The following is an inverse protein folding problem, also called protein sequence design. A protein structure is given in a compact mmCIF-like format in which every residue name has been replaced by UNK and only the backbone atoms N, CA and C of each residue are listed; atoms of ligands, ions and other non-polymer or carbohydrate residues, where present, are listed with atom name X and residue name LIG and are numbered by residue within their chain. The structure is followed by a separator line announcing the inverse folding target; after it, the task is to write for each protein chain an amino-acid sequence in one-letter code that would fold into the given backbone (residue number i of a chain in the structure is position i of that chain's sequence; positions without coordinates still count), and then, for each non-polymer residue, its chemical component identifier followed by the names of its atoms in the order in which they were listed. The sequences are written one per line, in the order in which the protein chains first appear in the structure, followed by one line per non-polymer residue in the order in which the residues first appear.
data_IF_027962040271
#
_entry.id   IF_027962040271
#
_cell.length_a   1.000
_cell.length_b   1.000
_cell.length_c   1.000
_cell.angle_alpha   90.00
_cell.angle_beta   90.00
_cell.angle_gamma   90.00
#
_symmetry.space_group_name_H-M   'P 1'
#
loop_
_entity.id
_entity.type
_entity.pdbx_description
1 polymer ?
#
# COMPACT_ATOMS: atom_id res chain seq x y z
N UNK A 1 3.20 -9.70 -7.29
CA UNK A 1 2.50 -9.22 -7.54
C UNK A 1 1.37 -9.59 -7.88
N UNK A 2 1.31 -10.88 -8.97
CA UNK A 2 0.32 -11.30 -9.25
C UNK A 2 -0.89 -11.89 -8.31
N UNK A 3 -0.43 -12.14 -7.10
CA UNK A 3 -0.82 -12.80 -5.81
C UNK A 3 -1.58 -11.24 -4.78
N UNK A 4 -0.75 -10.84 -5.26
CA UNK A 4 -1.19 -9.02 -4.07
C UNK A 4 -2.63 -9.11 -4.73
N UNK A 5 -2.78 -8.83 -6.17
CA UNK A 5 -4.33 -8.52 -6.78
C UNK A 5 -4.89 -9.39 -6.91
N UNK A 6 -4.90 -10.63 -6.99
CA UNK A 6 -6.00 -11.63 -6.67
C UNK A 6 -6.41 -11.15 -4.99
N UNK A 7 -5.63 -11.09 -3.92
CA UNK A 7 -5.76 -10.85 -2.80
C UNK A 7 -6.79 -9.60 -2.67
N UNK A 8 -6.57 -8.82 -3.18
CA UNK A 8 -6.68 -7.63 -3.15
C UNK A 8 -8.29 -7.19 -4.09
N UNK A 9 -8.10 -7.77 -4.84
CA UNK A 9 -10.19 -8.15 -5.29
C UNK A 9 -10.99 -9.00 -4.50
N UNK A 10 -9.94 -9.97 -4.39
CA UNK A 10 -10.98 -11.00 -3.30
C UNK A 10 -11.86 -10.41 -1.75
N UNK A 11 -10.48 -9.73 -1.12
CA UNK A 11 -10.96 -8.14 -0.18
C UNK A 11 -11.84 -7.40 -0.63
N UNK A 12 -11.78 -6.51 -1.70
CA UNK A 12 -12.91 -5.53 -2.38
C UNK A 12 -14.11 -6.31 -2.47
N UNK A 13 -13.51 -7.63 -2.94
CA UNK A 13 -15.29 -8.06 -3.49
C UNK A 13 -15.69 -8.51 -2.13
N UNK A 14 -15.12 -9.00 -0.87
CA UNK A 14 -15.65 -9.60 0.68
C UNK A 14 -16.20 -7.58 0.99
N UNK A 15 -15.64 -6.88 1.12
CA UNK A 15 -16.01 -5.57 1.68
C UNK A 15 -17.03 -4.98 0.96
N UNK A 16 -17.38 -5.40 -0.34
CA UNK A 16 -18.42 -5.13 -1.58
C UNK A 16 -19.58 -5.95 -1.13
N UNK A 17 -19.98 -6.32 -0.83
CA UNK A 17 -20.62 -7.84 -0.23
C UNK A 17 -21.97 -6.85 0.50
N UNK A 18 -22.46 -5.75 0.39
CA UNK A 18 -23.70 -5.17 0.83
C UNK A 18 -24.47 -4.39 -0.45
N UNK A 19 -24.45 -5.34 -1.30
CA UNK A 19 -25.56 -4.29 -2.55
C UNK A 19 -25.58 -5.03 -3.42
N UNK A 20 -26.91 -5.03 -3.82
CA UNK A 20 -27.44 -6.27 -4.93
C UNK A 20 -27.45 -6.74 -6.38
N UNK A 21 -26.24 -5.94 -6.59
CA UNK A 21 -25.41 -5.75 -7.83
C UNK A 21 -24.70 -7.01 -8.54
N UNK A 22 -24.48 -7.67 -7.02
CA UNK A 22 -23.35 -9.00 -6.90
C UNK A 22 -22.84 -10.48 -7.73
N UNK A 23 -24.31 -10.61 -9.42
CA UNK A 23 -24.67 -11.75 -9.44
C UNK A 23 -23.22 -11.58 -10.58
N UNK A 24 -22.50 -10.39 -11.17
CA UNK A 24 -22.09 -10.61 -12.35
C UNK A 24 -20.45 -10.78 -11.78
N UNK A 25 -20.08 -9.73 -10.67
CA UNK A 25 -19.06 -9.66 -10.48
C UNK A 25 -18.63 -11.10 -9.85
N UNK A 26 -19.34 -11.90 -9.20
CA UNK A 26 -19.08 -13.09 -8.75
C UNK A 26 -19.17 -14.42 -9.30
N UNK A 27 -20.23 -13.74 -10.95
CA UNK A 27 -19.62 -14.65 -12.26
C UNK A 27 -18.36 -14.59 -12.93
N UNK A 28 -18.06 -13.04 -13.04
CA UNK A 28 -17.06 -12.66 -13.46
C UNK A 28 -15.36 -12.96 -13.16
N UNK A 29 -15.27 -13.50 -11.59
CA UNK A 29 -14.26 -13.94 -11.27
C UNK A 29 -14.40 -15.48 -11.09
N UNK A 30 -15.45 -16.42 -11.12
CA UNK A 30 -15.31 -17.63 -10.89
C UNK A 30 -14.93 -18.40 -12.12
N UNK A 31 -15.16 -17.52 -13.50
CA UNK A 31 -14.91 -18.12 -14.43
C UNK A 31 -13.41 -17.86 -15.33
N UNK A 32 -12.46 -17.47 -14.60
CA UNK A 32 -10.98 -16.58 -15.19
C UNK A 32 -10.02 -17.08 -14.31
N UNK A 33 -8.94 -17.94 -14.55
CA UNK A 33 -7.88 -17.61 -14.67
C UNK A 33 -6.92 -16.64 -15.69
N UNK A 34 -7.08 -15.52 -15.19
CA UNK A 34 -7.16 -14.60 -15.60
C UNK A 34 -5.36 -13.68 -15.57
N UNK A 35 -5.27 -13.15 -17.29
CA UNK A 35 -3.83 -12.05 -16.91
C UNK A 35 -3.85 -11.24 -16.11
N UNK A 36 -2.90 -10.48 -15.46
CA UNK A 36 -3.06 -9.43 -14.51
C UNK A 36 -3.32 -8.58 -15.61
N UNK A 37 -3.17 -8.14 -16.49
CA UNK A 37 -4.07 -7.35 -17.16
C UNK A 37 -5.85 -7.20 -17.30
N UNK A 38 -6.22 -8.34 -17.10
CA UNK A 38 -7.79 -8.70 -17.20
C UNK A 38 -8.43 -8.59 -15.28
N UNK A 39 -7.14 -9.00 -14.56
CA UNK A 39 -7.48 -8.17 -13.13
C UNK A 39 -7.57 -6.83 -12.70
N UNK A 40 -6.40 -5.95 -13.76
CA UNK A 40 -6.37 -5.07 -13.48
C UNK A 40 -8.01 -4.08 -13.89
N UNK A 41 -8.39 -4.73 -15.39
CA UNK A 41 -9.48 -4.19 -15.56
C UNK A 41 -10.76 -4.53 -14.45
N UNK A 42 -10.63 -5.56 -13.63
CA UNK A 42 -11.65 -5.90 -13.39
C UNK A 42 -11.79 -5.26 -11.80
N UNK A 43 -10.35 -4.89 -11.42
CA UNK A 43 -10.42 -3.71 -10.54
C UNK A 43 -10.84 -2.18 -10.60
N UNK A 44 -10.54 -2.02 -12.16
CA UNK A 44 -11.11 -0.76 -12.41
C UNK A 44 -12.49 -0.79 -12.23
N UNK A 45 -13.26 -2.05 -12.87
CA UNK A 45 -14.75 -1.50 -12.81
C UNK A 45 -15.21 -1.81 -11.26
N UNK A 46 -14.31 -2.48 -10.46
CA UNK A 46 -14.96 -2.76 -8.87
C UNK A 46 -14.82 -0.95 -8.34
N UNK A 47 -13.97 -0.55 -8.93
CA UNK A 47 -13.76 0.75 -8.46
C UNK A 47 -14.60 2.25 -8.72
N UNK A 48 -15.25 1.51 -10.47
CA UNK A 48 -16.46 2.43 -10.96
C UNK A 48 -17.43 1.82 -10.35
N UNK A 49 -18.17 0.61 -10.10
CA UNK A 49 -18.95 0.18 -9.09
C UNK A 49 -19.00 0.78 -7.24
N UNK A 50 -18.13 0.85 -6.87
CA UNK A 50 -17.88 1.12 -5.51
C UNK A 50 -18.10 2.95 -5.75
N UNK A 51 -17.65 3.75 -6.71
CA UNK A 51 -17.72 4.84 -7.09
C UNK A 51 -19.77 5.31 -6.86
N UNK A 52 -20.14 4.38 -7.66
CA UNK A 52 -21.62 4.25 -7.87
C UNK A 52 -22.48 4.27 -6.36
N UNK A 53 -21.94 3.54 -5.47
CA UNK A 53 -22.43 3.11 -4.08
C UNK A 53 -22.08 3.75 -3.13
N UNK A 54 -21.29 5.11 -3.66
CA UNK A 54 -20.43 6.23 -2.72
C UNK A 54 -19.97 5.57 -1.79
N UNK A 55 -19.31 4.49 -1.73
CA UNK A 55 -18.23 3.78 -0.75
C UNK A 55 -16.82 4.24 -1.10
N UNK A 56 -16.30 4.59 -0.03
CA UNK A 56 -14.38 4.81 0.06
C UNK A 56 -13.86 3.32 -0.29
N UNK A 57 -12.96 3.78 -0.21
CA UNK A 57 -12.03 2.35 -0.50
C UNK A 57 -10.71 2.92 -0.42
N UNK A 58 -9.97 2.25 0.28
CA UNK A 58 -8.80 2.52 1.13
C UNK A 58 -8.17 1.56 1.04
N UNK A 59 -6.54 1.85 0.46
CA UNK A 59 -5.74 1.19 -0.19
C UNK A 59 -4.70 1.01 0.95
N UNK A 60 -4.06 0.17 1.64
CA UNK A 60 -2.65 0.27 2.36
C UNK A 60 -1.43 -0.96 1.41
N UNK A 61 -0.64 -0.29 1.09
CA UNK A 61 0.39 -1.03 1.03
C UNK A 61 1.88 -0.77 1.67
N UNK A 62 1.91 -2.28 2.55
CA UNK A 62 3.31 -1.97 2.81
C UNK A 62 4.39 -2.46 2.37
N UNK A 63 5.60 -1.78 2.83
CA UNK A 63 7.00 -2.45 1.81
C UNK A 63 6.61 -1.81 0.23
N UNK A 64 6.00 -0.35 0.12
CA UNK A 64 6.10 -0.19 -0.98
C UNK A 64 7.32 -0.01 -1.46
N UNK A 65 8.49 0.15 -1.20
CA UNK A 65 9.89 0.05 -1.89
C UNK A 65 10.25 -1.31 -3.07
N UNK A 66 9.28 -2.56 -2.54
CA UNK A 66 9.02 -3.57 -3.43
C UNK A 66 8.33 -3.97 -4.62
N UNK A 67 7.89 -2.48 -4.59
CA UNK A 67 6.46 -2.30 -5.62
C UNK A 67 7.08 -1.26 -6.98
N UNK A 68 7.98 -0.49 -6.05
CA UNK A 68 8.71 0.69 -6.68
C UNK A 68 10.15 -0.08 -7.71
N UNK A 69 10.58 -1.21 -7.39
CA UNK A 69 11.38 -2.19 -8.12
C UNK A 69 12.82 -1.68 -7.60
N UNK A 70 13.41 -2.65 -6.49
CA UNK A 70 14.39 -2.20 -6.24
C UNK A 70 15.76 -2.99 -7.06
N UNK A 71 16.70 -1.94 -6.99
CA UNK A 71 17.92 -2.84 -8.05
C UNK A 71 18.65 -4.13 -7.23
N UNK A 72 18.04 -4.35 -6.36
CA UNK A 72 19.12 -5.72 -5.37
C UNK A 72 18.16 -6.97 -5.48
N UNK A 73 17.32 -7.51 -6.46
CA UNK A 73 17.31 -8.46 -7.09
C UNK A 73 18.42 -8.61 -8.06
N UNK A 74 19.40 -8.84 -8.03
CA UNK A 74 20.33 -8.97 -9.14
C UNK A 74 20.38 -10.23 -10.00
N UNK A 75 19.37 -11.27 -9.47
CA UNK A 75 19.61 -12.54 -9.34
C UNK A 75 18.26 -13.46 -10.03
N UNK A 76 17.62 -12.54 -10.38
CA UNK A 76 15.78 -12.98 -11.06
C UNK A 76 15.95 -12.03 -12.44
N UNK A 77 17.48 -12.50 -13.19
CA UNK A 77 17.59 -11.87 -14.85
C UNK A 77 17.00 -12.41 -15.77
N UNK A 78 16.10 -13.39 -15.83
CA UNK A 78 15.77 -14.37 -16.91
C UNK A 78 14.43 -14.51 -17.18
N UNK A 79 12.98 -14.22 -16.63
CA UNK A 79 11.94 -13.89 -16.65
C UNK A 79 11.12 -12.34 -17.05
N UNK A 80 11.13 -12.39 -17.61
CA UNK A 80 10.71 -11.49 -18.60
C UNK A 80 9.96 -10.04 -17.91
N UNK A 81 10.26 -8.32 -18.75
CA UNK A 81 9.46 -7.42 -18.48
C UNK A 81 9.84 -6.76 -17.51
N UNK A 82 11.03 -5.84 -17.57
CA UNK A 82 11.40 -4.45 -17.45
C UNK A 82 10.26 -3.48 -17.62
N UNK A 83 9.65 -3.67 -18.37
CA UNK A 83 8.11 -2.59 -18.51
C UNK A 83 6.73 -2.91 -17.37
N UNK A 84 6.87 -3.91 -16.87
CA UNK A 84 5.77 -4.16 -16.07
C UNK A 84 5.39 -3.73 -14.46
N UNK A 85 6.58 -3.26 -13.71
CA UNK A 85 7.36 -3.31 -12.45
C UNK A 85 6.55 -2.53 -11.66
N UNK A 86 5.77 -1.35 -12.17
CA UNK A 86 5.16 -0.54 -11.68
C UNK A 86 3.57 -0.22 -12.25
N UNK A 87 3.36 -0.98 -13.22
CA UNK A 87 2.07 -1.03 -13.47
C UNK A 87 0.54 -0.89 -12.48
N UNK A 88 0.80 -1.73 -11.54
CA UNK A 88 -0.16 -1.62 -10.32
C UNK A 88 -0.35 -0.24 -9.50
N UNK A 89 1.21 0.13 -9.37
CA UNK A 89 0.77 1.69 -8.67
C UNK A 89 0.70 2.79 -9.52
N UNK A 90 1.02 2.55 -11.05
CA UNK A 90 0.60 3.32 -11.80
C UNK A 90 -0.94 3.42 -12.26
N UNK A 91 -1.61 2.13 -12.19
CA UNK A 91 -2.89 2.12 -12.45
C UNK A 91 -3.47 2.70 -11.13
N UNK A 92 -3.16 2.14 -9.98
CA UNK A 92 -4.19 2.78 -8.51
C UNK A 92 -3.46 3.98 -8.34
N UNK A 93 -2.60 5.07 -8.70
CA UNK A 93 -2.51 6.30 -8.61
C UNK A 93 -3.38 6.96 -9.58
N UNK A 94 -3.35 6.69 -11.14
CA UNK A 94 -3.65 7.02 -11.99
C UNK A 94 -5.92 7.36 -11.72
N UNK A 95 -5.63 6.05 -11.26
CA UNK A 95 -7.51 6.22 -10.35
C UNK A 95 -7.69 7.01 -8.88
N UNK A 96 -6.53 7.32 -7.92
CA UNK A 96 -6.62 8.29 -7.19
C UNK A 96 -6.47 9.99 -8.37
N UNK A 97 -6.18 10.17 -8.56
CA UNK A 97 -6.05 11.34 -9.57
C UNK A 97 -7.09 11.95 -10.49
N UNK A 98 -8.35 10.80 -10.10
CA UNK A 98 -9.21 10.84 -11.17
C UNK A 98 -10.53 11.83 -10.77
N UNK A 99 -10.82 12.67 -11.22
CA UNK A 99 -11.71 13.84 -10.55
C UNK A 99 -13.20 12.61 -10.12
N UNK A 100 -13.61 12.50 -8.80
CA UNK A 100 -14.77 12.13 -8.35
C UNK A 100 -14.35 10.48 -7.92
N UNK A 101 -12.81 10.66 -7.56
CA UNK A 101 -12.45 9.14 -7.13
C UNK A 101 -12.96 9.24 -5.56
N UNK A 102 -13.15 7.77 -4.98
CA UNK A 102 -13.39 7.52 -3.62
C UNK A 102 -12.33 7.01 -3.28
N UNK A 103 -11.46 6.76 -3.77
CA UNK A 103 -10.22 6.20 -3.62
C UNK A 103 -8.64 6.87 -2.69
N UNK A 104 -8.51 6.49 -1.54
CA UNK A 104 -7.45 6.53 -0.55
C UNK A 104 -6.54 5.30 -0.81
N UNK A 105 -5.50 5.92 -1.00
CA UNK A 105 -3.91 5.04 -1.41
C UNK A 105 -2.83 5.58 -0.15
N UNK A 106 -2.66 4.91 0.57
CA UNK A 106 -1.58 4.81 1.29
C UNK A 106 -0.49 3.84 1.29
N UNK A 107 0.82 4.39 0.99
CA UNK A 107 2.03 3.45 0.81
C UNK A 107 3.04 3.47 2.50
N UNK A 108 3.25 2.77 3.11
CA UNK A 108 3.87 2.90 4.15
C UNK A 108 5.38 2.17 3.58
N UNK A 109 6.53 3.15 3.80
CA UNK A 109 7.88 2.72 3.18
C UNK A 109 8.93 2.71 4.63
N UNK A 110 9.71 1.94 4.46
CA UNK A 110 11.12 2.37 5.35
C UNK A 110 12.26 3.31 4.78
N UNK A 111 12.19 3.36 3.47
CA UNK A 111 13.10 4.21 2.38
C UNK A 111 12.66 5.87 2.65
N UNK A 112 13.48 6.32 3.28
CA UNK A 112 13.21 8.09 2.59
C UNK A 112 13.20 8.53 1.23
N UNK A 113 14.25 7.83 0.37
CA UNK A 113 14.24 8.00 -0.97
C UNK A 113 12.97 7.40 -1.74
N UNK A 114 11.96 6.95 -1.55
CA UNK A 114 10.85 5.80 -2.18
C UNK A 114 10.49 6.77 -3.42
N UNK A 115 9.95 8.00 -3.47
CA UNK A 115 9.49 8.81 -4.09
C UNK A 115 10.35 8.78 -5.85
N UNK A 116 11.94 8.72 -5.55
CA UNK A 116 12.91 8.63 -6.35
C UNK A 116 13.14 7.29 -7.44
N UNK A 117 12.45 6.21 -6.61
CA UNK A 117 12.63 4.95 -6.79
C UNK A 117 11.23 5.00 -8.22
N UNK A 118 10.27 5.60 -8.45
CA UNK A 118 9.08 5.57 -8.80
C UNK A 118 9.97 5.86 -9.98
N UNK A 119 9.14 5.61 -11.53
CA UNK A 119 8.98 5.67 -12.50
C UNK A 119 8.53 6.80 -13.27
N UNK A 120 9.16 7.56 -13.68
CA UNK A 120 8.80 9.36 -14.02
C UNK A 120 6.60 9.36 -14.41
N UNK A 121 6.28 8.49 -15.22
CA UNK A 121 5.40 8.42 -14.84
C UNK A 121 4.28 8.24 -13.83
N UNK A 122 4.98 7.19 -12.88
CA UNK A 122 4.16 7.38 -11.22
C UNK A 122 4.35 8.16 -10.46
N UNK A 123 5.43 9.06 -11.07
CA UNK A 123 5.86 10.21 -10.02
C UNK A 123 5.29 11.40 -10.26
N UNK A 124 5.03 11.40 -11.43
CA UNK A 124 3.91 12.57 -11.68
C UNK A 124 2.58 12.22 -11.20
N UNK A 125 2.44 11.04 -11.41
CA UNK A 125 0.84 11.25 -10.98
C UNK A 125 0.69 11.01 -9.44
N UNK A 126 1.69 10.75 -8.68
CA UNK A 126 2.33 10.60 -7.36
C UNK A 126 2.30 11.75 -6.70
N UNK A 127 3.08 12.81 -7.46
CA UNK A 127 3.41 14.56 -7.02
C UNK A 127 2.18 15.05 -7.03
N UNK A 128 1.63 15.12 -7.85
CA UNK A 128 0.01 15.75 -8.12
C UNK A 128 -1.27 15.70 -7.15
N UNK A 129 -0.88 14.56 -6.03
CA UNK A 129 -2.27 14.46 -5.22
C UNK A 129 -1.94 13.83 -3.51
N UNK A 130 -0.03 13.19 -3.53
CA UNK A 130 0.39 12.83 -2.72
C UNK A 130 0.84 13.48 -1.16
N UNK A 131 0.79 12.98 -0.29
CA UNK A 131 1.85 13.74 0.47
C UNK A 131 2.33 12.66 1.67
N UNK A 132 3.50 13.36 1.47
CA UNK A 132 4.90 12.37 2.26
C UNK A 132 4.78 12.65 3.63
N UNK A 133 4.25 11.34 4.48
CA UNK A 133 4.02 12.00 6.00
C UNK A 133 5.59 10.97 6.50
N UNK A 134 6.69 11.93 6.82
CA UNK A 134 7.54 10.90 7.84
C UNK A 134 7.00 11.29 9.35
N UNK A 135 7.18 10.02 9.66
CA UNK A 135 6.74 9.48 10.95
C UNK A 135 7.76 9.21 11.42
N UNK A 136 8.27 10.39 12.56
CA UNK A 136 9.44 9.99 13.24
C UNK A 136 9.01 9.64 14.69
N UNK A 137 9.25 8.84 15.36
CA UNK A 137 8.59 8.12 16.85
C UNK A 137 8.63 8.68 17.69
N UNK A 138 10.25 9.78 17.51
CA UNK A 138 10.55 10.14 18.67
C UNK A 138 11.09 11.64 18.48
N UNK A 139 10.81 12.61 19.14
CA UNK A 139 11.01 14.20 19.43
C UNK A 139 12.35 14.58 19.61
N UNK A 140 12.53 13.65 21.00
CA UNK A 140 13.81 13.98 21.53
C UNK A 140 14.74 12.67 22.60
N UNK A 141 15.32 12.45 22.99
CA UNK A 141 15.79 11.33 22.83
C UNK A 141 15.32 11.04 24.81
N UNK A 142 14.61 11.62 25.15
CA UNK A 142 13.79 11.52 26.91
C UNK A 142 13.32 10.59 26.44
N UNK A 143 12.16 11.25 25.31
CA UNK A 143 11.09 10.61 24.43
C UNK A 143 10.95 9.64 24.04
N UNK A 144 12.26 8.85 23.15
CA UNK A 144 12.49 7.60 23.43
C UNK A 144 12.47 6.33 25.52
N UNK A 145 13.53 7.17 25.54
CA UNK A 145 13.64 6.74 26.74
C UNK A 145 12.45 6.39 27.46
N UNK A 146 11.24 7.62 27.94
CA UNK A 146 10.00 7.30 28.10
C UNK A 146 9.50 5.96 27.72
N UNK A 147 9.48 5.60 26.22
CA UNK A 147 8.94 4.48 25.98
C UNK A 147 9.62 3.30 26.00
N UNK A 148 10.84 3.11 25.95
CA UNK A 148 11.66 2.20 26.60
C UNK A 148 11.16 1.69 28.11
N UNK A 149 11.28 2.37 28.65
CA UNK A 149 10.87 2.50 30.47
C UNK A 149 9.28 1.91 30.29
N UNK A 150 8.58 2.31 29.56
CA UNK A 150 7.20 1.93 29.28
C UNK A 150 7.08 0.58 28.85
N UNK A 151 8.34 0.29 28.06
CA UNK A 151 7.86 -1.41 27.96
C UNK A 151 8.95 -2.35 28.69
N UNK A 152 9.49 -1.63 29.46
CA UNK A 152 9.73 -2.98 30.80
C UNK A 152 8.70 -2.98 32.08
N UNK A 153 8.39 -4.49 31.60
CA UNK A 153 7.28 -5.06 32.90
C UNK A 153 7.77 -5.10 34.11
N UNK A 154 8.99 -5.65 34.30
CA UNK A 154 10.13 -5.62 35.72
C UNK A 154 10.36 -4.43 36.12
N UNK A 155 9.70 -3.88 37.66
CA UNK A 155 9.62 -2.90 38.32
C UNK A 155 11.22 -2.69 38.64
N UNK A 156 11.84 -3.75 39.09
CA UNK A 156 13.04 -3.54 39.68
C UNK A 156 14.05 -3.39 38.45
N UNK A 157 14.31 -3.88 37.04
CA UNK A 157 14.89 -3.37 35.89
C UNK A 157 14.40 -1.83 35.55
N UNK A 158 13.27 -1.76 35.55
CA UNK A 158 12.91 -0.14 35.39
C UNK A 158 13.31 0.89 36.61
N UNK A 159 13.81 0.77 37.76
CA UNK A 159 14.24 1.39 38.66
C UNK A 159 15.77 1.50 38.35
N UNK A 160 16.71 0.38 37.97
CA UNK A 160 17.65 0.61 37.71
C UNK A 160 17.90 1.33 36.53
N UNK A 161 16.93 0.92 35.02
CA UNK A 161 17.09 1.86 34.31
C UNK A 161 16.65 3.39 34.03
N UNK A 162 15.92 3.67 34.92
CA UNK A 162 16.00 5.17 35.18
C UNK A 162 17.05 5.54 35.96
N UNK A 163 17.75 5.00 36.87
CA UNK A 163 18.46 5.59 37.41
C UNK A 163 19.98 5.23 36.90
N UNK A 164 19.96 4.49 35.47
CA UNK A 164 21.15 4.26 34.78
C UNK A 164 21.42 5.82 33.60
N UNK A 165 20.15 6.18 32.95
CA UNK A 165 19.33 6.80 31.99
C UNK A 165 19.63 8.61 32.47
N UNK A 166 19.94 8.23 33.96
CA UNK A 166 19.41 9.91 34.24
C UNK A 166 20.75 10.64 34.77
N UNK A 167 22.16 10.29 33.96
CA UNK A 167 23.55 10.41 34.31
C UNK A 167 23.80 11.56 32.89
#
# INVERSE_FOLDING_TARGET
VGFCVHELVRQLSELAIVGKEDSKLLELMRLKRTSFTSNLSLLDEAFQLARVDEKPILIILDELEAFAGSPASLETKLVERAADRQLLLYHILDRVTAPGSSLCFIGVTSHFGVVSLLEKRVRSRAEGTSRTIFVCPFDSYKSLIDVLIGKVEDKNLRLHLIDWLSV
#
